data_IF_485420170806
#
_entry.id   IF_485420170806
#
_cell.length_a   1.000
_cell.length_b   1.000
_cell.length_c   1.000
_cell.angle_alpha   90.00
_cell.angle_beta   90.00
_cell.angle_gamma   90.00
#
_symmetry.space_group_name_H-M   'P 1'
#
loop_
_entity.id
_entity.type
_entity.pdbx_description
1 polymer ?
#
# COMPACT_ATOMS: atom_id res chain seq x y z
N UNK A 1 47.16 0.48 -43.06
CA UNK A 1 46.84 0.00 -41.17
C UNK A 1 45.90 0.36 -40.64
N UNK A 2 45.10 -0.54 -39.95
CA UNK A 2 44.16 -0.03 -38.74
C UNK A 2 44.31 0.31 -37.30
N UNK A 3 43.79 2.01 -36.50
CA UNK A 3 44.61 2.30 -35.59
C UNK A 3 43.54 1.34 -34.31
N UNK A 4 43.97 0.11 -34.16
CA UNK A 4 43.75 0.09 -32.73
C UNK A 4 42.60 -0.01 -32.00
N UNK A 5 41.44 -0.77 -32.24
CA UNK A 5 40.15 -0.63 -31.22
C UNK A 5 40.80 0.03 -29.91
N UNK A 6 40.80 0.85 -29.33
CA UNK A 6 41.01 1.21 -27.90
C UNK A 6 39.95 2.55 -27.47
N UNK A 7 38.63 2.50 -28.22
CA UNK A 7 37.64 3.99 -27.37
C UNK A 7 36.22 2.80 -27.72
N UNK A 8 36.22 1.80 -28.25
CA UNK A 8 35.05 1.26 -28.10
C UNK A 8 34.43 0.73 -27.13
N UNK A 9 35.35 0.20 -26.40
CA UNK A 9 34.77 -0.26 -24.87
C UNK A 9 34.43 0.23 -23.68
N UNK A 10 34.91 1.37 -23.91
CA UNK A 10 34.72 2.17 -22.56
C UNK A 10 32.85 2.78 -23.08
N UNK A 11 32.79 3.42 -24.05
CA UNK A 11 31.41 3.63 -24.54
C UNK A 11 29.96 2.71 -24.09
N UNK A 12 30.28 1.36 -24.11
CA UNK A 12 29.38 0.40 -24.00
C UNK A 12 29.36 0.06 -22.45
N UNK A 13 30.52 0.67 -21.57
CA UNK A 13 30.24 0.05 -20.31
C UNK A 13 29.19 1.02 -19.63
N UNK A 14 28.64 2.14 -19.92
CA UNK A 14 28.04 2.99 -19.78
C UNK A 14 26.33 3.06 -19.55
N UNK A 15 25.95 1.97 -20.68
CA UNK A 15 24.58 1.80 -21.07
C UNK A 15 23.36 0.86 -20.26
N UNK A 16 24.22 0.81 -19.03
CA UNK A 16 23.82 -0.37 -18.59
C UNK A 16 22.75 -0.24 -17.17
N UNK A 17 22.32 0.45 -16.47
CA UNK A 17 21.83 1.40 -15.92
C UNK A 17 20.59 1.67 -16.27
N UNK A 18 19.96 0.24 -16.26
CA UNK A 18 18.18 -0.17 -16.64
C UNK A 18 17.55 0.08 -14.83
N UNK A 19 17.61 1.92 -14.76
CA UNK A 19 17.04 2.27 -13.23
C UNK A 19 15.81 1.63 -13.78
N UNK A 20 15.12 0.88 -12.93
CA UNK A 20 13.50 0.42 -12.92
C UNK A 20 12.86 1.08 -12.35
N UNK A 21 12.51 1.87 -13.45
CA UNK A 21 11.79 3.70 -12.38
C UNK A 21 9.57 2.62 -12.04
N UNK A 22 9.94 1.65 -10.94
CA UNK A 22 8.93 1.46 -10.23
C UNK A 22 7.79 1.91 -10.41
N UNK A 23 6.65 2.13 -11.58
CA UNK A 23 5.50 2.72 -11.02
C UNK A 23 4.38 2.57 -10.34
N UNK A 24 4.86 4.23 -9.65
CA UNK A 24 4.03 4.16 -7.86
C UNK A 24 2.53 4.21 -8.45
N UNK A 25 1.45 3.87 -8.01
CA UNK A 25 0.50 3.24 -8.02
C UNK A 25 -0.66 3.10 -6.48
N UNK A 26 -1.53 3.85 -6.62
CA UNK A 26 -3.17 3.94 -5.85
C UNK A 26 -2.77 2.28 -5.26
N UNK A 27 -3.42 1.86 -4.00
CA UNK A 27 -3.67 0.52 -3.90
C UNK A 27 -4.96 0.19 -5.03
N UNK A 28 -5.32 -0.91 -5.31
CA UNK A 28 -6.08 -1.56 -6.03
C UNK A 28 -7.88 -1.33 -5.95
N UNK A 29 -7.57 -1.70 -4.58
CA UNK A 29 -8.75 -1.94 -3.90
C UNK A 29 -8.62 -1.62 -1.96
N UNK A 30 -9.30 -1.46 -1.12
CA UNK A 30 -9.48 -1.52 0.21
C UNK A 30 -10.52 -3.12 0.16
N UNK A 31 -10.47 -3.75 0.47
CA UNK A 31 -11.52 -5.06 1.58
C UNK A 31 -11.92 -5.41 2.83
N UNK A 32 -13.42 -4.44 3.02
CA UNK A 32 -13.20 -3.84 4.91
C UNK A 32 -14.06 -5.55 5.00
N UNK A 33 -13.98 -6.35 6.15
CA UNK A 33 -14.80 -7.06 6.53
C UNK A 33 -14.99 -6.47 8.42
N UNK A 34 -15.86 -6.59 8.56
CA UNK A 34 -15.88 -6.47 9.99
C UNK A 34 -16.82 -7.54 11.09
N UNK A 35 -16.19 -8.06 11.63
CA UNK A 35 -17.10 -9.03 12.91
C UNK A 35 -17.72 -8.71 13.85
N UNK A 36 -18.83 -8.59 13.84
CA UNK A 36 -19.86 -7.84 14.97
C UNK A 36 -19.69 -8.09 16.29
N UNK A 37 -19.22 -10.05 16.47
CA UNK A 37 -19.09 -10.54 17.60
C UNK A 37 -17.87 -10.49 17.98
N UNK A 38 -16.96 -10.05 17.98
CA UNK A 38 -15.32 -10.22 18.16
C UNK A 38 -14.72 -8.51 17.55
N UNK A 39 -16.01 -7.92 17.39
CA UNK A 39 -15.91 -6.22 17.14
C UNK A 39 -14.54 -6.18 15.99
N UNK A 40 -13.97 -7.21 15.51
CA UNK A 40 -12.58 -7.03 15.20
C UNK A 40 -13.04 -6.44 13.64
N UNK A 41 -12.33 -5.87 13.22
CA UNK A 41 -12.18 -4.94 12.04
C UNK A 41 -11.27 -5.64 11.06
N UNK A 42 -11.09 -6.28 9.50
CA UNK A 42 -9.88 -6.81 9.17
C UNK A 42 -10.18 -5.41 7.78
N UNK A 43 -8.82 -5.22 7.68
CA UNK A 43 -8.62 -4.28 6.33
C UNK A 43 -7.73 -5.16 5.41
N UNK A 44 -7.83 -6.20 4.21
CA UNK A 44 -7.14 -6.43 3.16
C UNK A 44 -7.18 -5.02 1.97
N UNK A 45 -5.67 -4.24 1.85
CA UNK A 45 -5.26 -3.57 0.72
C UNK A 45 -4.59 -4.01 -0.35
N UNK A 46 -5.25 -4.73 -1.31
CA UNK A 46 -4.42 -5.03 -2.98
C UNK A 46 -3.27 -4.15 -2.94
N UNK A 47 -2.29 -3.82 -3.13
CA UNK A 47 -1.38 -2.86 -3.68
C UNK A 47 0.16 -4.10 -3.97
N UNK A 48 -0.18 -4.27 -5.57
CA UNK A 48 1.12 -5.15 -5.87
C UNK A 48 2.34 -4.12 -6.03
N UNK A 49 3.55 -4.82 -4.91
CA UNK A 49 4.79 -3.84 -5.09
C UNK A 49 5.77 -5.09 -5.16
N UNK A 50 7.56 -4.62 -6.07
CA UNK A 50 8.03 -5.30 -6.22
C UNK A 50 9.26 -5.61 -4.88
N UNK A 51 9.43 -4.99 -4.13
CA UNK A 51 9.86 -4.60 -2.64
C UNK A 51 9.06 -4.06 -1.85
N UNK A 52 8.41 -5.23 -0.75
CA UNK A 52 7.37 -4.72 0.13
C UNK A 52 8.24 -4.32 1.77
N UNK A 53 9.23 -4.66 1.62
CA UNK A 53 10.13 -3.98 2.78
C UNK A 53 10.99 -2.21 2.42
N UNK A 54 10.85 -1.94 1.11
CA UNK A 54 11.74 -1.31 0.21
C UNK A 54 10.86 0.32 0.24
N UNK A 55 10.95 0.72 -0.28
CA UNK A 55 10.48 2.21 -0.74
C UNK A 55 9.14 2.66 -0.98
N UNK A 56 8.33 1.07 -1.93
CA UNK A 56 7.49 1.71 -2.48
C UNK A 56 6.47 0.49 -1.88
N UNK A 57 5.04 1.12 -0.65
CA UNK A 57 4.24 0.13 0.01
C UNK A 57 2.94 1.27 0.20
N UNK A 58 1.77 0.32 1.10
CA UNK A 58 1.17 1.14 2.09
C UNK A 58 1.63 1.89 3.20
N UNK A 59 1.64 3.24 3.51
CA UNK A 59 2.46 4.02 4.28
C UNK A 59 1.37 4.44 5.66
N UNK A 60 0.17 4.61 5.43
CA UNK A 60 -0.68 4.83 6.11
C UNK A 60 -2.25 4.28 5.86
N UNK A 61 -2.88 3.70 7.03
CA UNK A 61 -4.34 3.35 6.98
C UNK A 61 -5.07 3.88 8.05
N UNK A 62 -6.08 4.61 7.93
CA UNK A 62 -6.93 5.75 8.68
C UNK A 62 -8.07 4.94 8.68
N UNK A 63 -8.56 5.30 9.87
CA UNK A 63 -10.15 4.31 10.22
C UNK A 63 -10.89 5.08 11.20
N UNK A 64 -11.97 5.75 10.44
CA UNK A 64 -13.06 6.33 10.84
C UNK A 64 -14.60 5.05 11.14
N UNK A 65 -14.81 5.89 11.95
CA UNK A 65 -16.31 5.68 12.55
C UNK A 65 -17.62 6.42 12.41
N UNK A 66 -18.66 6.65 11.61
CA UNK A 66 -19.36 8.18 11.53
C UNK A 66 -18.66 8.96 11.31
N UNK A 67 -17.92 8.84 10.32
CA UNK A 67 -17.32 10.63 9.55
C UNK A 67 -15.82 10.75 10.87
N UNK A 68 -15.45 10.27 12.15
CA UNK A 68 -14.77 10.60 12.91
C UNK A 68 -13.93 9.67 12.72
N UNK A 69 -12.26 9.72 12.50
CA UNK A 69 -11.44 9.28 12.89
C UNK A 69 -10.80 8.57 14.32
N UNK A 70 -10.89 7.45 14.02
CA UNK A 70 -10.72 6.88 15.43
C UNK A 70 -9.15 6.18 15.36
N UNK A 71 -8.41 5.41 14.68
CA UNK A 71 -6.96 5.16 14.29
C UNK A 71 -6.72 5.80 12.74
N UNK A 72 -5.10 6.16 12.90
CA UNK A 72 -4.29 6.13 12.36
C UNK A 72 -3.14 5.40 12.69
N UNK A 73 -2.97 4.60 11.44
CA UNK A 73 -1.39 3.70 11.51
C UNK A 73 -0.65 3.82 10.41
N UNK A 74 0.28 4.24 11.16
CA UNK A 74 2.04 4.52 10.19
C UNK A 74 2.44 3.14 9.99
N UNK A 75 2.60 2.80 8.83
CA UNK A 75 3.53 1.74 8.33
C UNK A 75 4.61 2.09 7.60
N UNK A 76 5.82 0.79 8.22
CA UNK A 76 7.04 0.93 7.73
C UNK A 76 7.26 -0.19 6.41
N UNK A 77 6.24 -0.90 6.09
CA UNK A 77 6.14 -2.01 5.14
C UNK A 77 5.12 -2.46 5.20
N UNK A 78 4.98 -3.40 3.88
CA UNK A 78 3.87 -4.33 3.22
C UNK A 78 3.76 -5.64 3.79
N UNK A 79 2.60 -6.37 3.97
CA UNK A 79 2.61 -7.17 4.62
C UNK A 79 2.87 -8.23 3.70
N UNK A 80 2.54 -8.11 2.14
CA UNK A 80 3.44 -9.30 1.35
C UNK A 80 3.46 -8.44 0.09
N UNK A 81 4.20 -9.50 -1.06
CA UNK A 81 4.06 -8.23 -2.27
C UNK A 81 2.64 -7.69 -2.87
N UNK A 82 2.09 -8.56 -2.36
CA UNK A 82 0.91 -8.36 -3.23
C UNK A 82 -0.43 -7.63 -2.29
N UNK A 83 -0.43 -7.07 -1.21
CA UNK A 83 -1.16 -6.87 -0.24
C UNK A 83 -0.40 -6.43 0.96
N UNK A 84 -1.20 -4.93 1.81
CA UNK A 84 -1.06 -4.90 3.28
C UNK A 84 -2.56 -5.43 3.80
N UNK A 85 -2.14 -6.02 5.18
CA UNK A 85 -3.39 -6.47 5.73
C UNK A 85 -3.24 -5.79 7.05
N UNK A 86 -4.36 -5.46 7.91
CA UNK A 86 -4.33 -4.56 9.58
C UNK A 86 -5.61 -5.32 9.66
N UNK A 87 -5.67 -5.82 11.38
CA UNK A 87 -6.27 -6.18 12.33
C UNK A 87 -6.60 -5.11 13.27
N UNK A 88 -7.95 -4.55 13.46
CA UNK A 88 -8.26 -3.45 14.38
C UNK A 88 -9.28 -4.30 15.55
N UNK A 89 -8.82 -4.28 16.52
CA UNK A 89 -9.99 -4.09 17.64
C UNK A 89 -11.28 -2.76 17.87
N UNK A 90 -11.95 -2.64 17.45
CA UNK A 90 -13.07 -2.06 17.18
C UNK A 90 -13.55 -1.87 18.78
N UNK A 91 -14.22 -0.68 19.44
CA UNK A 91 -14.90 -0.57 20.73
C UNK A 91 -16.28 0.20 20.43
N UNK A 92 -17.50 -0.66 21.15
CA UNK A 92 -19.06 -0.34 20.70
C UNK A 92 -19.33 0.22 19.12
N UNK A 93 -18.60 -0.56 18.44
CA UNK A 93 -19.30 -0.79 16.58
C UNK A 93 -20.70 -1.47 16.86
N UNK A 94 -21.79 -0.25 16.15
CA UNK A 94 -23.15 -0.84 16.57
C UNK A 94 -23.62 -1.03 15.10
N UNK A 95 -24.56 -1.88 14.73
CA UNK A 95 -25.60 -2.01 13.63
C UNK A 95 -25.86 -1.19 13.40
N UNK A 96 -25.66 -0.35 11.74
CA UNK A 96 -25.88 0.87 11.37
C UNK A 96 -24.78 1.90 11.29
N UNK A 97 -23.87 1.86 12.14
CA UNK A 97 -22.88 2.38 12.19
C UNK A 97 -21.74 2.10 10.48
N UNK A 98 -21.36 3.37 10.04
CA UNK A 98 -20.16 3.42 8.83
C UNK A 98 -18.87 3.31 9.32
N UNK A 99 -17.96 2.80 8.74
CA UNK A 99 -16.72 2.46 9.06
C UNK A 99 -16.08 2.75 7.34
N UNK A 100 -15.23 4.03 7.37
CA UNK A 100 -14.74 4.52 6.52
C UNK A 100 -12.95 3.83 6.67
N UNK A 101 -12.22 3.05 5.62
CA UNK A 101 -11.20 3.33 5.25
C UNK A 101 -10.36 3.76 4.61
N UNK A 102 -9.29 4.71 5.04
CA UNK A 102 -8.22 5.39 3.57
C UNK A 102 -6.66 4.49 4.07
N UNK A 103 -6.48 3.97 2.77
CA UNK A 103 -5.28 4.21 2.60
C UNK A 103 -4.39 4.18 1.81
N UNK A 104 -3.38 5.00 1.84
CA UNK A 104 -1.97 5.56 1.09
C UNK A 104 -0.62 4.92 0.92
N UNK A 105 -0.49 5.17 -0.15
CA UNK A 105 0.86 4.35 -0.63
C UNK A 105 1.82 6.00 -0.43
N UNK A 106 3.02 4.91 0.19
CA UNK A 106 4.26 6.23 0.41
C UNK A 106 4.83 6.67 -0.64
N UNK A 107 4.73 6.80 -2.19
CA UNK A 107 5.07 6.99 -3.26
C UNK A 107 4.22 8.11 -3.67
N UNK A 108 2.76 7.59 -4.24
CA UNK A 108 1.84 7.95 -4.80
C UNK A 108 0.48 7.02 -4.78
N UNK A 109 -0.65 8.47 -4.39
CA UNK A 109 -2.11 7.38 -4.77
C UNK A 109 -2.64 7.08 -3.34
N UNK A 110 -3.71 7.14 -3.37
CA UNK A 110 -4.63 6.72 -1.90
C UNK A 110 -5.55 5.87 -2.75
N UNK A 111 -6.35 5.34 -1.62
CA UNK A 111 -8.19 4.63 -1.99
C UNK A 111 -9.05 4.80 -0.37
N UNK A 112 -10.11 4.52 -0.43
CA UNK A 112 -11.08 4.85 0.65
C UNK A 112 -12.18 4.09 -0.35
N UNK A 113 -12.72 2.93 1.25
CA UNK A 113 -14.08 2.19 1.19
C UNK A 113 -14.75 2.66 1.90
N UNK A 114 -15.62 2.39 2.25
CA UNK A 114 -17.19 2.39 3.19
C UNK A 114 -17.62 1.03 3.54
N UNK A 115 -18.02 0.16 4.65
CA UNK A 115 -18.93 -0.51 5.35
C UNK A 115 -19.63 -0.24 6.15
N UNK A 116 -20.80 -0.03 5.39
CA UNK A 116 -22.18 -0.01 6.94
C UNK A 116 -22.51 -1.39 7.55
N UNK A 117 -22.42 -0.81 8.85
CA UNK A 117 -22.35 -2.50 9.58
C UNK A 117 -24.29 -2.98 9.76
N UNK A 118 -23.62 -4.09 9.30
CA UNK A 118 -25.35 -4.96 8.96
C UNK A 118 -25.68 -5.67 10.43
#
# INVERSE_FOLDING_TARGET
MRPKVGVGLLVFLFLGFLVSIAWAHPPSAINITFDAETQVLRVAIPHGVSNPKGDHYIDKVVVSLNGKEIITQLIASQYSPQEQVVLYQLIDVQKGDEIEVYAKCSKFGDRKATLEVK
#
